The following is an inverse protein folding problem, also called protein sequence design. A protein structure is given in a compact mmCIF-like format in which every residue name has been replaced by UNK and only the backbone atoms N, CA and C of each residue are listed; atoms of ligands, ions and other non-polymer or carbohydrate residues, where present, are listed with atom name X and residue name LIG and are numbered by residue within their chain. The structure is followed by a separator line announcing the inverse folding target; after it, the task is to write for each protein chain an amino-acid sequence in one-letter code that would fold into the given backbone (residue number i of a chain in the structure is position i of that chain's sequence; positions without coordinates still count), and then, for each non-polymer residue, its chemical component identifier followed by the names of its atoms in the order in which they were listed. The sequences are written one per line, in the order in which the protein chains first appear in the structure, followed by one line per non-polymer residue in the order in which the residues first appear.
data_IF_128462165653
#
_entry.id   IF_128462165653
#
_cell.length_a   1.000
_cell.length_b   1.000
_cell.length_c   1.000
_cell.angle_alpha   90.00
_cell.angle_beta   90.00
_cell.angle_gamma   90.00
#
_symmetry.space_group_name_H-M   'P 1'
#
loop_
_entity.id
_entity.type
_entity.pdbx_description
1 polymer ?
#
# COMPACT_ATOMS: atom_id res chain seq x y z
N UNK A 1 -6.65 -10.15 -17.74
CA UNK A 1 -5.47 -9.29 -17.09
C UNK A 1 -4.48 -8.53 -18.10
N UNK A 2 -4.44 -7.55 -17.81
CA UNK A 2 -4.03 -6.66 -18.67
C UNK A 2 -2.30 -5.80 -17.25
N UNK A 3 -1.52 -5.62 -18.05
CA UNK A 3 -0.07 -4.87 -17.30
C UNK A 3 -0.55 -3.67 -16.75
N UNK A 4 -1.93 -3.04 -17.44
CA UNK A 4 -2.66 -1.68 -16.45
C UNK A 4 -2.62 -2.24 -14.93
N UNK A 5 -3.49 -3.44 -14.83
CA UNK A 5 -4.22 -4.33 -14.11
C UNK A 5 -3.23 -4.08 -13.15
N UNK A 6 -2.09 -5.54 -13.26
CA UNK A 6 -0.90 -5.47 -12.77
C UNK A 6 -0.51 -4.05 -11.84
N UNK A 7 -0.25 -3.70 -12.88
CA UNK A 7 0.68 -2.45 -12.15
C UNK A 7 -0.48 -1.73 -11.02
N UNK A 8 -1.59 -1.55 -11.42
CA UNK A 8 -2.40 -0.92 -10.47
C UNK A 8 -2.73 -1.39 -9.24
N UNK A 9 -3.14 -3.05 -9.36
CA UNK A 9 -2.42 -3.77 -8.09
C UNK A 9 -1.31 -3.43 -7.31
N UNK A 10 -0.27 -3.71 -7.63
CA UNK A 10 0.90 -3.57 -7.17
C UNK A 10 1.02 -2.39 -6.39
N UNK A 11 0.76 -1.48 -7.28
CA UNK A 11 0.85 0.31 -6.56
C UNK A 11 -0.14 0.31 -5.32
N UNK A 12 -1.32 -0.60 -5.48
CA UNK A 12 -2.35 -0.16 -4.61
C UNK A 12 -1.79 -1.13 -3.19
N UNK A 13 -1.43 -2.32 -3.30
CA UNK A 13 -0.80 -2.89 -2.39
C UNK A 13 0.58 -2.55 -1.57
N UNK A 14 1.27 -1.60 -2.45
CA UNK A 14 1.89 -0.57 -1.45
C UNK A 14 1.74 0.39 -0.71
N UNK A 15 0.31 1.30 -1.16
CA UNK A 15 -0.05 2.39 -1.13
C UNK A 15 -0.90 2.06 0.80
N UNK A 16 -1.17 0.81 0.53
CA UNK A 16 -2.02 -0.03 1.56
C UNK A 16 -0.93 -0.56 2.60
N UNK A 17 0.15 -0.71 2.08
CA UNK A 17 0.54 -1.49 3.17
C UNK A 17 1.91 -0.13 3.73
N UNK A 18 1.69 1.09 2.69
CA UNK A 18 2.54 2.30 3.76
C UNK A 18 1.40 2.64 4.71
N UNK A 19 0.17 2.77 4.30
CA UNK A 19 -0.78 3.64 5.31
C UNK A 19 -0.61 2.78 6.27
N UNK A 20 -0.75 1.59 6.52
CA UNK A 20 -0.97 0.81 7.78
C UNK A 20 0.16 0.92 8.45
N UNK A 21 1.32 0.80 7.89
CA UNK A 21 2.63 1.15 8.38
C UNK A 21 3.10 2.46 9.09
N UNK A 22 2.35 3.75 8.45
CA UNK A 22 2.24 4.95 8.77
C UNK A 22 1.35 4.83 10.26
N UNK A 23 0.44 4.51 10.31
CA UNK A 23 -0.87 4.25 11.20
C UNK A 23 -0.06 3.52 12.80
N UNK A 24 0.73 2.44 12.31
CA UNK A 24 1.18 1.83 13.50
C UNK A 24 2.71 2.56 14.05
N UNK A 25 3.34 3.19 13.19
CA UNK A 25 4.24 3.95 13.61
C UNK A 25 3.86 5.09 14.52
N UNK A 26 2.72 6.01 13.88
CA UNK A 26 2.28 7.21 14.48
C UNK A 26 1.71 6.54 15.90
N UNK A 27 1.01 5.98 15.64
CA UNK A 27 0.51 5.15 17.06
C UNK A 27 1.44 4.37 18.57
N UNK A 28 2.89 4.86 18.23
CA UNK A 28 4.08 4.10 18.69
C UNK A 28 4.71 5.15 19.57
N UNK A 29 4.24 6.31 20.36
CA UNK A 29 4.70 7.23 20.90
C UNK A 29 3.50 6.72 22.90
#
# INVERSE_FOLDING_TARGET
MSLEDALGSIVAVLLTAYLVYALVRAERF
#
